data_IF_287039228699
#
_entry.id   IF_287039228699
#
_cell.length_a   1.000
_cell.length_b   1.000
_cell.length_c   1.000
_cell.angle_alpha   90.00
_cell.angle_beta   90.00
_cell.angle_gamma   90.00
#
_symmetry.space_group_name_H-M   'P 1'
#
loop_
_entity.id
_entity.type
_entity.pdbx_description
1 polymer ?
#
# COMPACT_ATOMS: atom_id res chain seq x y z
N UNK A 1 -17.23 -18.82 -11.19
CA UNK A 1 -16.54 -17.42 -10.81
C UNK A 1 -15.57 -17.31 -11.29
N UNK A 2 -15.81 -16.38 -11.76
CA UNK A 2 -14.38 -15.15 -12.62
C UNK A 2 -13.32 -14.66 -11.59
N UNK A 3 -12.52 -14.90 -12.21
CA UNK A 3 -10.77 -14.55 -11.38
C UNK A 3 -10.55 -13.14 -11.89
N UNK A 4 -10.31 -12.02 -10.93
CA UNK A 4 -9.81 -11.07 -11.30
C UNK A 4 -8.65 -10.57 -10.62
N UNK A 5 -7.06 -10.68 -11.19
CA UNK A 5 -6.12 -10.19 -10.71
C UNK A 5 -6.22 -8.72 -10.25
N UNK A 6 -5.80 -8.15 -9.10
CA UNK A 6 -5.69 -6.73 -9.24
C UNK A 6 -4.08 -6.47 -8.43
N UNK A 7 -3.11 -5.79 -9.74
CA UNK A 7 -2.06 -5.56 -8.83
C UNK A 7 -2.31 -4.15 -7.79
N UNK A 8 -2.33 -3.49 -6.35
CA UNK A 8 -2.42 -3.04 -5.68
C UNK A 8 -0.75 -2.33 -5.28
N UNK A 9 -0.56 -1.42 -6.18
CA UNK A 9 0.37 -0.13 -6.17
C UNK A 9 0.39 0.77 -4.90
N UNK A 10 1.21 0.37 -3.42
CA UNK A 10 0.99 0.77 -2.65
C UNK A 10 2.31 1.34 -1.97
N UNK A 11 2.14 2.31 -0.58
CA UNK A 11 3.14 2.17 0.00
C UNK A 11 3.29 2.68 1.65
N UNK A 12 3.71 1.80 2.53
CA UNK A 12 3.19 1.75 3.58
C UNK A 12 3.20 2.95 4.68
N UNK A 13 4.02 3.94 4.12
CA UNK A 13 3.53 5.48 4.79
C UNK A 13 2.57 6.22 4.54
N UNK A 14 1.61 5.88 3.49
CA UNK A 14 0.34 6.29 3.09
C UNK A 14 -0.87 5.82 3.72
N UNK A 15 -1.65 6.55 4.15
CA UNK A 15 -2.69 6.79 4.84
C UNK A 15 -4.05 5.79 3.87
N UNK A 16 -4.22 6.51 2.64
CA UNK A 16 -4.82 6.29 1.46
C UNK A 16 -4.64 4.73 1.37
N UNK A 17 -3.48 4.55 1.67
CA UNK A 17 -3.01 2.78 1.10
C UNK A 17 -3.61 1.70 1.85
N UNK A 18 -3.63 1.82 3.11
CA UNK A 18 -4.58 1.37 4.66
C UNK A 18 -6.15 1.02 4.45
N UNK A 19 -6.68 2.81 4.11
CA UNK A 19 -8.02 3.09 3.94
C UNK A 19 -8.41 2.23 2.54
N UNK A 20 -7.44 2.36 1.38
CA UNK A 20 -7.95 1.67 -0.04
C UNK A 20 -8.15 0.08 0.44
N UNK A 21 -6.95 -0.11 0.87
CA UNK A 21 -7.19 -1.55 0.91
C UNK A 21 -8.17 -2.01 1.99
N UNK A 22 -8.26 -1.72 2.90
CA UNK A 22 -10.05 -1.97 3.82
C UNK A 22 -10.91 -2.23 3.30
N UNK A 23 -11.12 -0.62 2.03
CA UNK A 23 -12.04 -0.56 1.21
C UNK A 23 -12.56 -1.53 0.30
N UNK A 24 -11.37 -2.08 -0.51
CA UNK A 24 -11.32 -3.49 -1.38
C UNK A 24 -12.05 -4.07 -0.90
N UNK A 25 -11.75 -4.62 0.11
CA UNK A 25 -11.93 -5.50 1.26
C UNK A 25 -13.42 -5.42 1.14
N UNK A 26 -13.78 -4.69 1.95
CA UNK A 26 -15.22 -4.57 1.75
C UNK A 26 -15.93 -4.68 0.46
N UNK A 27 -15.43 -4.45 -0.83
CA UNK A 27 -16.09 -4.43 -2.01
C UNK A 27 -16.04 -5.60 -2.31
N UNK A 28 -15.11 -6.36 -2.25
CA UNK A 28 -15.17 -7.71 -2.56
C UNK A 28 -15.72 -8.35 -1.65
N UNK A 29 -16.20 -8.38 -0.71
CA UNK A 29 -16.99 -8.98 0.09
C UNK A 29 -18.76 -8.89 -0.34
N UNK A 30 -18.88 -8.07 -1.01
CA UNK A 30 -20.14 -8.00 -2.02
C UNK A 30 -20.40 -8.43 -3.70
N UNK A 31 -18.71 -9.47 -3.66
CA UNK A 31 -18.95 -10.02 -4.78
C UNK A 31 -19.16 -11.59 -4.88
N UNK A 32 -20.14 -12.27 -5.13
CA UNK A 32 -20.02 -13.58 -4.96
C UNK A 32 -19.72 -14.37 -5.98
N UNK A 33 -19.61 -13.73 -7.21
CA UNK A 33 -19.16 -14.25 -8.47
C UNK A 33 -17.97 -14.19 -8.74
N UNK A 34 -17.31 -13.32 -8.24
CA UNK A 34 -15.44 -13.04 -8.35
C UNK A 34 -15.02 -13.24 -7.46
N UNK A 35 -13.76 -13.75 -7.72
CA UNK A 35 -12.51 -13.58 -6.89
C UNK A 35 -11.94 -12.88 -7.05
N UNK A 36 -11.20 -12.50 -6.42
CA UNK A 36 -10.37 -10.92 -6.52
C UNK A 36 -8.97 -12.02 -5.87
N UNK A 37 -7.90 -11.43 -6.55
CA UNK A 37 -6.57 -11.83 -6.37
C UNK A 37 -5.34 -10.71 -6.13
N UNK A 38 -5.45 -10.57 -5.04
CA UNK A 38 -4.43 -9.07 -4.67
C UNK A 38 -2.89 -9.80 -5.01
N UNK A 39 -2.45 -8.46 -5.47
CA UNK A 39 -1.17 -8.62 -5.66
C UNK A 39 -0.06 -6.79 -4.93
N UNK A 40 1.13 -7.34 -4.34
CA UNK A 40 1.54 -6.07 -3.68
C UNK A 40 2.82 -5.39 -4.73
N UNK A 41 2.59 -4.54 -4.99
CA UNK A 41 3.73 -3.89 -5.86
C UNK A 41 4.28 -2.19 -5.21
N UNK A 42 5.28 -1.92 -5.17
CA UNK A 42 6.18 -0.60 -4.50
C UNK A 42 5.62 0.49 -5.02
N UNK A 43 6.05 1.78 -4.29
CA UNK A 43 5.90 2.83 -4.46
C UNK A 43 6.54 3.36 -3.65
N UNK A 44 7.54 4.49 -3.42
CA UNK A 44 8.50 5.41 -2.67
C UNK A 44 7.54 6.58 -2.84
N UNK A 45 6.68 7.04 -1.86
CA UNK A 45 6.38 8.54 -1.41
C UNK A 45 7.34 9.75 -1.27
N UNK A 46 8.48 9.33 -0.25
CA UNK A 46 8.96 10.01 -0.24
C UNK A 46 10.73 9.33 -0.07
N UNK A 47 11.49 9.35 -1.36
CA UNK A 47 12.47 9.32 -1.97
C UNK A 47 13.96 9.66 -1.15
N UNK A 48 13.32 10.95 -1.14
CA UNK A 48 14.64 12.43 -0.59
C UNK A 48 14.58 11.87 0.78
N UNK A 49 13.87 11.55 1.95
CA UNK A 49 14.34 11.32 3.42
C UNK A 49 15.11 10.68 3.65
N UNK A 50 16.02 11.19 4.47
CA UNK A 50 16.68 10.59 5.29
C UNK A 50 16.87 9.58 6.86
N UNK A 51 17.60 9.07 6.82
CA UNK A 51 17.34 8.03 7.83
C UNK A 51 17.02 8.15 9.56
N UNK A 52 17.04 9.63 9.79
CA UNK A 52 15.92 9.76 11.08
C UNK A 52 14.93 10.29 10.53
N UNK A 53 14.54 10.18 9.53
CA UNK A 53 13.24 10.62 9.35
C UNK A 53 12.56 12.02 9.18
N UNK A 54 11.24 12.73 8.82
CA UNK A 54 11.48 13.96 8.90
C UNK A 54 10.09 14.10 9.54
N UNK A 55 9.80 15.29 10.65
CA UNK A 55 8.85 15.85 11.21
C UNK A 55 7.29 15.91 10.15
N UNK A 56 6.71 14.94 10.42
CA UNK A 56 5.39 14.93 9.36
C UNK A 56 4.72 16.38 9.22
N UNK A 57 4.29 16.89 10.14
CA UNK A 57 3.55 18.60 9.34
C UNK A 57 4.34 19.57 8.60
N UNK A 58 6.07 19.47 9.07
CA UNK A 58 6.72 20.41 8.13
C UNK A 58 6.77 19.56 7.16
N UNK A 59 7.49 18.24 6.90
CA UNK A 59 7.15 17.39 5.60
C UNK A 59 6.13 17.82 4.84
N UNK A 60 5.19 17.48 5.48
CA UNK A 60 3.53 17.65 4.45
C UNK A 60 3.12 19.24 3.95
N UNK A 61 3.25 20.06 5.41
CA UNK A 61 3.35 21.49 4.56
C UNK A 61 4.78 22.14 3.82
N UNK A 62 5.83 21.76 3.25
CA UNK A 62 6.84 21.72 2.42
C UNK A 62 6.34 21.02 1.55
N UNK A 63 5.85 19.54 1.26
CA UNK A 63 5.42 19.27 0.15
C UNK A 63 4.19 19.73 -0.67
N UNK A 64 3.37 19.79 -0.09
CA UNK A 64 2.04 20.05 -0.50
C UNK A 64 1.97 22.05 -0.35
N UNK A 65 2.61 22.49 0.01
CA UNK A 65 2.30 24.39 -0.03
C UNK A 65 1.39 24.39 1.16
N UNK A 66 1.22 23.86 2.06
CA UNK A 66 0.27 24.28 3.55
C UNK A 66 0.97 24.63 4.17
N UNK A 67 -0.57 25.26 5.39
CA UNK A 67 0.34 25.72 6.56
C UNK A 67 -0.14 24.30 7.63
N UNK A 68 1.09 24.36 8.61
CA UNK A 68 1.14 23.45 9.66
C UNK A 68 -0.73 23.31 10.52
N UNK A 69 -1.89 24.16 10.10
CA UNK A 69 -3.01 24.15 10.42
C UNK A 69 -3.70 23.25 9.23
N UNK A 70 -4.13 23.76 8.34
CA UNK A 70 -3.80 22.83 7.25
C UNK A 70 -3.48 21.35 7.32
N UNK A 71 -2.33 21.21 7.72
CA UNK A 71 -2.11 19.83 7.72
C UNK A 71 -2.81 19.26 8.38
N UNK A 72 -2.58 19.48 10.01
CA UNK A 72 -3.50 19.02 10.84
C UNK A 72 -4.86 19.02 10.60
N UNK A 73 -5.46 19.77 10.03
CA UNK A 73 -6.76 19.87 10.04
C UNK A 73 -6.67 17.84 8.88
N UNK A 74 -6.14 18.52 8.12
CA UNK A 74 -5.78 17.22 7.00
C UNK A 74 -5.69 16.26 7.48
N UNK A 75 -4.58 15.85 8.58
CA UNK A 75 -4.45 14.73 9.40
C UNK A 75 -5.60 14.09 10.19
N UNK A 76 -6.70 14.94 10.69
CA UNK A 76 -7.67 14.63 11.08
C UNK A 76 -8.77 14.30 10.48
N UNK A 77 -9.12 14.68 9.41
CA UNK A 77 -10.09 14.01 8.03
C UNK A 77 -9.40 12.21 7.92
N UNK A 78 -8.03 12.09 7.83
CA UNK A 78 -7.58 11.18 7.63
C UNK A 78 -8.31 9.92 8.39
N UNK A 79 -7.81 10.64 9.66
CA UNK A 79 -8.07 9.54 10.72
C UNK A 79 -9.56 9.27 10.86
N UNK A 80 -10.44 10.44 10.84
CA UNK A 80 -12.05 9.99 10.81
C UNK A 80 -12.13 9.02 9.39
N UNK A 81 -11.94 9.11 8.33
CA UNK A 81 -11.94 8.48 7.18
C UNK A 81 -11.69 7.33 7.42
N UNK A 82 -10.49 7.05 8.54
CA UNK A 82 -9.75 5.65 8.68
C UNK A 82 -10.59 4.89 9.16
N UNK A 83 -11.28 5.32 10.46
CA UNK A 83 -12.02 4.55 11.51
C UNK A 83 -13.77 4.48 11.06
N UNK A 84 -14.19 5.32 10.09
CA UNK A 84 -15.41 4.71 8.94
C UNK A 84 -14.81 3.40 8.12
N UNK A 85 -13.50 3.24 7.90
CA UNK A 85 -13.70 2.46 7.07
C UNK A 85 -13.05 0.81 8.36
N UNK A 86 -13.36 1.02 9.42
CA UNK A 86 -13.11 0.16 10.67
C UNK A 86 -11.27 -0.07 11.25
N UNK A 87 -10.25 0.59 10.76
CA UNK A 87 -9.03 1.06 11.20
C UNK A 87 -9.16 2.04 12.09
N UNK A 88 -8.07 1.82 12.82
CA UNK A 88 -7.33 2.39 14.18
C UNK A 88 -5.75 3.48 14.01
N UNK A 89 -6.28 5.06 13.49
CA UNK A 89 -5.69 5.59 13.28
C UNK A 89 -5.06 6.82 14.59
N UNK A 90 -5.73 6.44 15.78
CA UNK A 90 -5.31 6.96 16.76
C UNK A 90 -4.10 8.05 16.78
N UNK A 91 -3.31 7.74 16.79
CA UNK A 91 -1.95 8.09 16.99
C UNK A 91 -1.34 8.41 15.36
N UNK A 92 -2.18 8.43 14.48
CA UNK A 92 -1.87 9.36 13.09
C UNK A 92 -0.81 10.48 13.05
N UNK A 93 -1.20 11.03 14.42
CA UNK A 93 -0.51 12.97 13.82
C UNK A 93 0.37 12.74 14.78
N UNK A 94 1.23 11.66 15.19
CA UNK A 94 2.57 11.93 16.27
C UNK A 94 3.75 11.05 14.91
N UNK A 95 2.95 10.37 13.50
CA UNK A 95 4.20 9.94 12.79
C UNK A 95 5.23 10.98 12.56
N UNK A 96 6.49 10.26 11.88
CA UNK A 96 6.98 10.96 11.25
C UNK A 96 6.93 10.57 9.76
N UNK A 97 7.62 11.39 9.02
CA UNK A 97 7.68 10.65 7.52
C UNK A 97 8.86 10.12 7.38
N UNK A 98 9.03 9.07 6.36
CA UNK A 98 10.00 7.67 6.34
C UNK A 98 10.33 7.48 4.53
N UNK A 99 11.36 7.29 4.53
CA UNK A 99 11.60 6.71 3.16
C UNK A 99 11.58 5.77 3.39
N UNK A 100 10.96 4.53 2.52
CA UNK A 100 10.24 3.27 2.40
C UNK A 100 10.73 2.71 1.47
N UNK A 101 11.84 2.68 0.78
CA UNK A 101 12.67 1.73 0.08
C UNK A 101 13.28 0.45 0.39
N UNK A 102 13.44 0.70 1.62
CA UNK A 102 14.30 -0.95 2.15
C UNK A 102 12.95 -1.46 2.76
N UNK A 103 12.09 -0.92 2.87
CA UNK A 103 11.17 -1.28 3.84
C UNK A 103 10.15 -2.50 2.22
N UNK A 104 10.12 -2.13 1.48
CA UNK A 104 10.01 -2.40 0.03
C UNK A 104 10.90 -3.62 -0.34
N UNK A 105 12.14 -3.27 -0.29
CA UNK A 105 13.34 -4.89 -0.47
C UNK A 105 12.78 -5.85 0.74
N UNK A 106 12.67 -5.65 1.46
CA UNK A 106 11.77 -6.47 2.75
C UNK A 106 10.35 -6.89 2.04
N UNK A 107 9.68 -6.37 1.75
CA UNK A 107 8.10 -6.78 1.87
C UNK A 107 8.43 -7.53 0.01
N UNK A 108 9.37 -7.06 -0.89
CA UNK A 108 9.96 -7.86 -2.34
C UNK A 108 9.74 -9.60 -1.40
N UNK A 109 10.60 -9.43 -0.22
CA UNK A 109 10.82 -11.29 0.01
C UNK A 109 9.75 -11.59 0.85
N UNK A 110 9.05 -10.83 1.31
CA UNK A 110 7.69 -11.69 1.80
C UNK A 110 6.86 -12.29 1.16
N UNK A 111 6.71 -11.31 -0.49
CA UNK A 111 5.86 -11.84 -1.63
C UNK A 111 6.62 -13.12 -2.08
N UNK A 112 7.61 -13.25 -2.54
CA UNK A 112 8.30 -14.96 -2.46
C UNK A 112 7.83 -15.34 -1.49
N UNK A 113 7.37 -15.40 0.30
CA UNK A 113 7.52 -16.47 1.09
C UNK A 113 5.88 -16.30 1.37
N UNK A 114 5.18 -15.68 0.84
CA UNK A 114 3.31 -15.61 0.13
C UNK A 114 3.21 -15.37 1.45
N UNK A 115 3.41 -14.33 2.25
CA UNK A 115 2.94 -13.29 3.76
C UNK A 115 2.97 -11.68 3.30
N UNK A 116 3.30 -10.87 2.48
CA UNK A 116 3.13 -10.06 2.31
C UNK A 116 2.26 -9.17 2.25
N UNK A 117 0.60 -9.23 2.12
CA UNK A 117 -0.70 -9.04 3.09
C UNK A 117 -0.45 -8.62 4.42
N UNK A 118 -0.25 -9.94 5.04
CA UNK A 118 -0.06 -9.98 6.75
C UNK A 118 0.87 -9.06 7.07
N UNK A 119 2.05 -9.04 6.35
CA UNK A 119 2.97 -7.95 6.71
C UNK A 119 3.13 -6.34 6.02
N UNK A 120 2.26 -6.45 5.28
CA UNK A 120 1.95 -4.70 5.16
C UNK A 120 0.73 -4.25 5.96
N UNK A 121 -0.03 -5.22 6.52
CA UNK A 121 -0.93 -5.11 7.32
C UNK A 121 -0.52 -4.52 8.68
N UNK A 122 0.35 -5.68 9.21
CA UNK A 122 1.11 -4.63 10.34
C UNK A 122 1.73 -3.44 9.86
N UNK A 123 2.77 -3.35 9.21
CA UNK A 123 3.27 -2.05 9.17
C UNK A 123 2.42 -1.03 9.34
N UNK A 124 1.00 -1.42 8.56
CA UNK A 124 0.20 -0.19 8.79
C UNK A 124 -0.49 -0.03 10.13
N UNK A 125 -0.52 -1.10 11.11
CA UNK A 125 -0.79 -1.16 12.53
C UNK A 125 0.32 -0.10 12.76
N UNK A 126 1.59 -0.50 12.71
CA UNK A 126 2.74 -0.10 13.76
C UNK A 126 3.16 1.27 13.33
N UNK A 127 2.92 1.54 12.33
CA UNK A 127 2.71 3.05 11.68
C UNK A 127 1.35 3.83 12.12
N UNK A 128 0.00 3.86 11.39
CA UNK A 128 -0.39 4.38 11.85
C UNK A 128 -1.60 4.19 13.64
N UNK A 129 -1.43 3.32 13.76
CA UNK A 129 -1.92 2.91 15.25
C UNK A 129 -0.84 3.26 16.09
N UNK A 130 0.36 3.07 16.36
CA UNK A 130 1.15 2.88 16.99
C UNK A 130 2.17 4.05 16.83
N UNK A 131 2.14 5.13 15.51
CA UNK A 131 3.26 6.22 15.76
C UNK A 131 4.48 5.64 15.36
N UNK A 132 5.10 4.64 15.42
CA UNK A 132 6.03 3.73 15.46
C UNK A 132 6.93 3.91 13.99
N UNK A 133 8.37 3.75 14.01
CA UNK A 133 9.15 3.93 12.48
C UNK A 133 9.08 2.66 11.82
N UNK A 134 8.23 2.06 10.42
CA UNK A 134 7.71 1.15 10.29
C UNK A 134 9.46 0.89 9.15
N UNK A 135 10.34 1.67 9.60
CA UNK A 135 12.06 1.34 8.55
C UNK A 135 12.96 0.88 9.64
N UNK A 136 12.05 0.99 11.04
CA UNK A 136 13.25 0.24 12.30
C UNK A 136 13.96 -1.38 11.85
N UNK A 137 14.85 -1.61 11.24
CA UNK A 137 15.73 -3.22 10.92
C UNK A 137 15.37 -4.20 12.39
N UNK A 138 15.03 -3.67 13.25
CA UNK A 138 14.37 -5.15 14.51
C UNK A 138 13.18 -5.12 14.09
N UNK A 139 12.15 -4.12 13.88
CA UNK A 139 10.99 -4.35 13.74
C UNK A 139 10.48 -4.97 12.95
N UNK A 140 11.29 -4.67 11.16
CA UNK A 140 11.17 -5.30 10.27
C UNK A 140 11.23 -6.80 10.29
N UNK A 141 12.45 -7.07 10.93
CA UNK A 141 13.03 -8.67 11.36
C UNK A 141 11.71 -9.40 12.26
N UNK A 142 11.31 -8.70 13.31
CA UNK A 142 10.61 -9.47 14.37
C UNK A 142 9.30 -9.35 13.52
N UNK A 143 8.85 -8.61 13.08
CA UNK A 143 7.49 -8.99 11.39
C UNK A 143 7.73 -9.83 11.00
N UNK A 144 8.73 -10.07 10.10
CA UNK A 144 8.80 -11.20 9.12
C UNK A 144 9.35 -12.78 9.98
N UNK A 145 9.97 -12.71 11.01
CA UNK A 145 10.50 -13.90 11.85
C UNK A 145 8.99 -14.46 12.02
N UNK A 146 7.95 -13.80 12.83
CA UNK A 146 6.58 -13.53 13.02
C UNK A 146 5.99 -14.71 12.15
N UNK A 147 5.90 -14.35 10.56
CA UNK A 147 5.00 -14.45 9.64
C UNK A 147 6.11 -15.55 8.85
N UNK A 148 7.34 -16.59 9.58
CA UNK A 148 7.92 -17.42 9.17
C UNK A 148 8.74 -17.11 8.14
N UNK A 149 9.29 -15.93 7.69
CA UNK A 149 10.53 -15.42 7.19
C UNK A 149 11.83 -16.09 7.94
N UNK A 150 12.87 -16.13 7.23
CA UNK A 150 13.97 -16.55 7.92
C UNK A 150 14.80 -15.02 8.22
N UNK A 151 15.13 -14.90 9.91
CA UNK A 151 15.74 -13.59 9.96
C UNK A 151 16.80 -13.41 9.49
N UNK A 152 17.88 -14.31 9.02
CA UNK A 152 19.17 -14.10 8.25
C UNK A 152 19.05 -13.09 7.07
N UNK A 153 17.67 -13.33 6.36
CA UNK A 153 17.75 -13.19 5.02
C UNK A 153 17.16 -11.52 5.09
N UNK A 154 16.46 -10.84 5.69
CA UNK A 154 15.63 -9.41 6.49
C UNK A 154 17.31 -9.53 6.76
N UNK A 155 17.68 -9.57 7.30
CA UNK A 155 19.30 -8.78 8.09
C UNK A 155 20.18 -8.59 6.36
N UNK A 156 20.39 -9.56 6.04
CA UNK A 156 20.53 -9.69 4.40
C UNK A 156 20.64 -8.61 3.76
N UNK A 157 19.20 -8.42 3.38
CA UNK A 157 18.68 -7.49 2.48
C UNK A 157 19.09 -6.22 3.12
N UNK A 158 18.62 -6.19 4.76
CA UNK A 158 18.63 -4.51 4.81
C UNK A 158 20.27 -4.05 5.34
N UNK A 159 21.16 -5.09 5.06
CA UNK A 159 22.40 -4.70 4.94
C UNK A 159 23.60 -4.68 3.59
N UNK A 160 22.52 -5.11 3.01
CA UNK A 160 23.02 -4.92 1.41
C UNK A 160 22.35 -4.51 0.36
N UNK A 161 22.52 -4.68 -0.97
CA UNK A 161 21.41 -4.55 -1.98
C UNK A 161 20.68 -5.55 -2.67
N UNK A 162 20.43 -6.68 -1.91
CA UNK A 162 19.40 -7.38 -2.26
C UNK A 162 17.93 -6.62 -2.36
N UNK A 163 17.72 -7.32 -3.86
CA UNK A 163 16.10 -6.52 -4.05
C UNK A 163 16.03 -5.60 -4.70
N UNK A 164 17.10 -4.20 -4.39
CA UNK A 164 17.23 -3.25 -4.36
C UNK A 164 16.88 -2.91 -6.00
N UNK A 165 17.40 -3.87 -7.28
CA UNK A 165 17.50 -3.59 -8.73
C UNK A 165 16.05 -4.14 -9.01
N UNK A 166 15.55 -5.07 -8.74
CA UNK A 166 13.76 -5.55 -8.79
C UNK A 166 12.96 -4.24 -8.35
N UNK A 167 13.03 -4.06 -7.14
CA UNK A 167 12.21 -3.00 -5.80
C UNK A 167 12.09 -1.87 -7.06
N UNK A 168 13.67 -1.30 -7.66
CA UNK A 168 13.48 0.24 -8.10
C UNK A 168 12.86 -0.14 -9.69
N UNK A 169 13.08 -1.56 -10.27
CA UNK A 169 12.74 -1.95 -11.83
C UNK A 169 11.32 -1.69 -11.81
N UNK A 170 10.42 -2.70 -10.46
CA UNK A 170 9.26 -2.47 -10.43
C UNK A 170 7.99 -1.07 -10.08
N UNK A 171 8.82 -0.08 -9.09
CA UNK A 171 8.49 0.84 -8.94
C UNK A 171 8.56 1.95 -10.42
N UNK A 172 9.31 1.84 -11.54
CA UNK A 172 9.66 2.74 -12.81
C UNK A 172 8.52 2.06 -13.41
N UNK A 173 8.51 0.80 -14.11
CA UNK A 173 7.39 0.29 -14.64
C UNK A 173 6.11 0.42 -14.24
N UNK A 174 5.44 0.72 -12.79
CA UNK A 174 4.53 1.30 -12.84
C UNK A 174 4.46 2.68 -13.06
N UNK A 175 4.91 3.75 -13.24
CA UNK A 175 5.54 4.90 -12.85
C UNK A 175 5.26 4.80 -14.92
N UNK A 176 5.81 4.42 -15.25
CA UNK A 176 5.76 4.04 -16.75
C UNK A 176 4.22 3.77 -17.09
N UNK A 177 3.44 3.12 -16.62
CA UNK A 177 2.26 3.15 -16.85
C UNK A 177 1.41 3.87 -16.17
N UNK A 178 1.49 5.48 -15.95
CA UNK A 178 1.14 6.27 -15.36
C UNK A 178 1.05 6.41 -13.85
N UNK A 179 0.50 5.57 -13.21
CA UNK A 179 0.57 5.05 -11.56
C UNK A 179 1.72 6.83 -10.69
N UNK A 180 0.91 7.76 -10.69
CA UNK A 180 1.73 8.80 -10.04
C UNK A 180 1.01 9.04 -8.49
N UNK A 181 0.42 8.36 -8.23
CA UNK A 181 -0.49 8.31 -6.72
C UNK A 181 -0.67 6.83 -6.15
N UNK A 182 -0.75 6.82 -5.22
CA UNK A 182 -1.11 5.50 -4.64
C UNK A 182 -2.44 5.67 -3.27
N UNK A 183 -3.35 5.14 -2.91
CA UNK A 183 -3.15 3.41 -3.79
C UNK A 183 -3.42 3.58 -4.86
N UNK A 184 -3.46 2.80 -5.71
CA UNK A 184 -3.64 2.74 -7.55
C UNK A 184 -4.11 1.28 -7.31
N UNK A 185 -4.93 0.62 -7.96
CA UNK A 185 -5.51 -0.57 -8.52
C UNK A 185 -5.09 -0.91 -10.05
N UNK A 186 -4.53 -1.67 -10.62
CA UNK A 186 -4.28 -2.33 -11.49
C UNK A 186 -5.03 -3.74 -11.71
N UNK A 187 -6.40 -3.40 -12.56
CA UNK A 187 -6.93 -4.84 -12.78
C UNK A 187 -6.85 -4.80 -14.10
N UNK A 188 -6.61 -6.61 -14.10
CA UNK A 188 -6.41 -7.38 -15.04
C UNK A 188 -5.28 -7.02 -15.87
N UNK A 189 -4.37 -5.95 -15.22
CA UNK A 189 -3.21 -5.30 -16.08
C UNK A 189 -3.59 -4.41 -17.15
N UNK A 190 -4.87 -3.86 -17.01
CA UNK A 190 -5.59 -2.94 -17.91
C UNK A 190 -5.94 -1.80 -17.48
N UNK A 191 -6.97 -2.23 -16.84
CA UNK A 191 -8.03 -1.09 -15.94
C UNK A 191 -7.23 -0.13 -14.66
N UNK A 192 -6.92 1.08 -14.55
CA UNK A 192 -6.80 1.50 -13.56
C UNK A 192 -7.89 2.34 -13.08
N UNK A 193 -7.87 2.33 -11.32
CA UNK A 193 -8.43 2.93 -10.46
C UNK A 193 -7.61 3.28 -9.15
N UNK A 194 -7.49 4.81 -9.26
CA UNK A 194 -6.81 5.43 -8.55
C UNK A 194 -7.35 6.24 -7.25
N UNK A 195 -7.11 5.59 -6.41
CA UNK A 195 -7.19 6.19 -4.79
C UNK A 195 -8.41 5.11 -4.09
N UNK A 196 -8.01 5.32 -2.66
CA UNK A 196 -9.22 4.89 -1.67
C UNK A 196 -10.55 5.11 -2.45
N UNK A 197 -11.04 4.91 -2.90
CA UNK A 197 -12.34 4.83 -3.58
C UNK A 197 -13.12 4.50 -2.57
N UNK A 198 -14.64 4.63 -2.27
CA UNK A 198 -15.58 4.10 -1.69
C UNK A 198 -16.37 2.44 -2.21
N UNK A 199 -15.83 1.66 -1.09
CA UNK A 199 -16.35 0.25 -1.68
C UNK A 199 -17.76 0.27 -2.66
N UNK A 200 -18.74 0.84 -2.28
CA UNK A 200 -19.62 0.21 -3.58
C UNK A 200 -19.11 0.71 -4.86
N UNK A 201 -18.35 1.81 -4.86
CA UNK A 201 -17.71 2.25 -6.31
C UNK A 201 -16.59 1.55 -6.44
N UNK A 202 -15.67 0.85 -6.22
CA UNK A 202 -14.91 0.10 -6.11
C UNK A 202 -15.59 -1.48 -6.42
N UNK A 203 -16.80 -1.68 -5.96
CA UNK A 203 -17.82 -3.08 -5.95
C UNK A 203 -18.69 -2.84 -7.84
N UNK A 204 -18.48 -1.73 -7.53
CA UNK A 204 -19.03 -1.72 -9.33
C UNK A 204 -18.05 -1.43 -10.46
N UNK A 205 -17.25 -0.78 -10.10
CA UNK A 205 -16.02 -1.18 -11.39
C UNK A 205 -15.42 -2.34 -11.37
N UNK A 206 -15.48 -3.22 -10.09
CA UNK A 206 -14.75 -4.52 -10.42
C UNK A 206 -15.64 -5.37 -11.14
N UNK A 207 -17.59 -5.27 -11.09
CA UNK A 207 -18.29 -5.85 -11.71
C UNK A 207 -18.26 -5.66 -13.05
N UNK A 208 -18.03 -3.84 -13.86
CA UNK A 208 -18.35 -3.75 -15.09
C UNK A 208 -17.04 -3.94 -15.64
N UNK A 209 -15.82 -4.31 -15.39
CA UNK A 209 -14.67 -5.30 -15.73
C UNK A 209 -14.77 -6.75 -15.65
N UNK A 210 -15.51 -7.37 -14.80
CA UNK A 210 -15.66 -8.52 -15.10
C UNK A 210 -16.64 -8.80 -16.19
N UNK A 211 -17.53 -7.80 -16.58
CA UNK A 211 -18.22 -7.85 -17.48
C UNK A 211 -17.75 -7.83 -18.78
N UNK A 212 -17.56 -6.82 -18.64
CA UNK A 212 -16.66 -6.27 -20.04
C UNK A 212 -15.46 -7.63 -20.59
N UNK A 213 -14.58 -7.99 -19.79
CA UNK A 213 -13.78 -9.29 -19.74
C UNK A 213 -14.43 -10.32 -20.08
N UNK A 214 -15.60 -10.77 -19.87
CA UNK A 214 -16.17 -12.15 -20.27
C UNK A 214 -16.98 -11.74 -21.29
N UNK A 215 -17.68 -10.15 -21.83
CA UNK A 215 -18.13 -10.20 -23.43
C UNK A 215 -16.61 -10.48 -24.60
N UNK A 216 -15.87 -10.01 -23.96
CA UNK A 216 -14.54 -10.12 -24.67
C UNK A 216 -14.10 -11.57 -25.35
N UNK A 217 -14.26 -12.37 -23.98
CA UNK A 217 -14.10 -13.71 -23.85
C UNK A 217 -14.63 -14.44 -25.62
N UNK A 218 -15.76 -13.92 -25.14
CA UNK A 218 -17.29 -14.76 -25.78
C UNK A 218 -17.17 -14.21 -27.01
N UNK A 219 -17.01 -13.14 -27.36
CA UNK A 219 -16.23 -12.71 -28.62
C UNK A 219 -15.52 -13.21 -29.88
N UNK A 220 -14.47 -13.64 -28.88
CA UNK A 220 -13.28 -14.41 -29.37
C UNK A 220 -13.36 -15.83 -29.64
N UNK A 221 -14.39 -16.62 -29.40
CA UNK A 221 -14.67 -17.76 -29.31
C UNK A 221 -15.67 -18.41 -30.32
#
# INVERSE_FOLDING_TARGET
MMTLDIDLVSDIVCPWCAIGLARLQQATDRLDDIDCRLRWHPFVLNPDIGPEGRDMVDHLAAKYGKTPDEVRESQQQIIAAAAESGLNFERAAERRSWNTFDVHRVLHEAREAGVDQAFNEQLFDVYFREAANPTDPGLLREIGVSLGMDAGTIDDILAGERHADAVQAEIDYYHQLGVTAVPSFVVAERYLISGAQPPEVLADALRQIATELAGEAASDA
#
